data_IF_110198294725
#
_entry.id   IF_110198294725
#
_cell.length_a   1.000
_cell.length_b   1.000
_cell.length_c   1.000
_cell.angle_alpha   90.00
_cell.angle_beta   90.00
_cell.angle_gamma   90.00
#
_symmetry.space_group_name_H-M   'P 1'
#
loop_
_entity.id
_entity.type
_entity.pdbx_description
1 polymer ?
#
# COMPACT_ATOMS: atom_id res chain seq x y z
N UNK A 1 -9.13 44.58 63.49
CA UNK A 1 -8.08 45.38 62.15
C UNK A 1 -8.95 45.33 60.94
N UNK A 2 -9.42 45.92 60.56
CA UNK A 2 -9.21 46.78 59.44
C UNK A 2 -9.82 46.20 58.28
N UNK A 3 -10.90 46.16 57.56
CA UNK A 3 -11.02 47.56 56.50
C UNK A 3 -10.62 46.62 54.99
N UNK A 4 -12.29 46.29 54.48
CA UNK A 4 -12.87 47.25 53.48
C UNK A 4 -12.46 47.96 52.38
N UNK A 5 -12.98 47.24 51.26
CA UNK A 5 -13.55 48.11 50.39
C UNK A 5 -13.80 48.07 48.68
N UNK A 6 -14.79 47.85 48.06
CA UNK A 6 -15.13 47.68 47.19
C UNK A 6 -14.29 48.72 45.78
N UNK A 7 -14.34 48.24 44.59
CA UNK A 7 -13.71 48.63 43.68
C UNK A 7 -13.90 49.06 41.69
N UNK A 8 -15.29 48.91 41.25
CA UNK A 8 -15.49 49.06 40.29
C UNK A 8 -13.97 49.83 39.48
N UNK A 9 -14.24 49.51 37.59
CA UNK A 9 -13.07 50.09 37.09
C UNK A 9 -13.27 49.67 35.97
N UNK A 10 -13.56 50.06 34.90
CA UNK A 10 -13.25 50.27 33.40
C UNK A 10 -12.08 51.05 33.40
N UNK A 11 -11.12 51.70 32.75
CA UNK A 11 -11.63 51.93 30.82
C UNK A 11 -10.54 51.58 30.16
N UNK A 12 -10.48 51.99 28.64
CA UNK A 12 -9.92 52.09 27.37
C UNK A 12 -9.05 52.92 27.58
N UNK A 13 -8.53 52.81 26.45
CA UNK A 13 -7.41 52.43 25.40
C UNK A 13 -5.96 53.27 25.54
N UNK A 14 -5.27 53.04 24.61
CA UNK A 14 -3.96 53.42 24.29
C UNK A 14 -3.14 53.06 23.11
N UNK A 15 -2.81 53.87 22.16
CA UNK A 15 -2.46 53.97 20.57
C UNK A 15 -1.08 53.99 20.06
N UNK A 16 -0.43 53.71 19.58
CA UNK A 16 0.72 54.25 18.62
C UNK A 16 2.52 53.58 19.08
N UNK A 17 2.70 53.40 18.20
CA UNK A 17 3.55 53.56 16.63
C UNK A 17 4.83 52.69 16.36
N UNK A 18 5.38 52.37 15.38
CA UNK A 18 6.70 52.08 15.11
C UNK A 18 7.04 50.77 14.25
N UNK A 19 6.89 49.89 13.55
CA UNK A 19 8.39 49.71 12.46
C UNK A 19 9.71 49.13 12.72
N UNK A 20 10.12 47.81 12.30
CA UNK A 20 9.75 47.78 10.75
C UNK A 20 10.19 45.53 10.77
N UNK A 21 10.64 45.30 9.86
CA UNK A 21 11.38 44.50 8.93
C UNK A 21 10.64 43.02 8.52
N UNK A 22 10.97 42.83 7.45
CA UNK A 22 9.78 41.78 6.30
C UNK A 22 10.59 40.40 6.72
N UNK A 23 9.62 39.55 6.47
CA UNK A 23 9.67 38.45 5.32
C UNK A 23 8.52 37.39 5.63
N UNK A 24 7.95 37.18 4.69
CA UNK A 24 7.66 35.56 3.84
C UNK A 24 6.49 34.76 4.15
N UNK A 25 5.27 34.26 3.88
CA UNK A 25 4.79 33.36 3.62
C UNK A 25 3.20 33.55 3.15
N UNK A 26 3.11 33.22 1.83
CA UNK A 26 1.81 32.79 0.63
C UNK A 26 0.48 32.37 1.39
N UNK A 27 -0.60 32.97 0.49
CA UNK A 27 -1.64 32.69 0.47
C UNK A 27 -2.73 33.32 0.44
N UNK A 28 -3.73 33.63 0.08
CA UNK A 28 -5.23 32.68 -0.88
C UNK A 28 -5.81 34.37 -1.45
N UNK A 29 -5.90 34.74 -2.40
CA UNK A 29 -7.06 34.97 -3.72
C UNK A 29 -7.06 35.12 -4.43
N UNK A 30 -8.53 34.37 -4.96
CA UNK A 30 -8.62 34.66 -6.88
C UNK A 30 -8.57 36.02 -7.59
N UNK A 31 -8.65 36.26 -8.64
CA UNK A 31 -9.00 37.27 -9.53
C UNK A 31 -9.03 36.56 -11.18
N UNK A 32 -10.40 36.50 -11.45
CA UNK A 32 -10.35 36.44 -13.09
C UNK A 32 -9.53 37.56 -13.83
N UNK A 33 -9.37 37.40 -15.35
CA UNK A 33 -8.64 38.48 -16.22
C UNK A 33 -9.04 37.99 -17.51
N UNK A 34 -10.15 39.03 -18.07
CA UNK A 34 -10.51 39.34 -19.17
C UNK A 34 -9.39 39.37 -20.00
N UNK A 35 -9.41 39.26 -21.82
CA UNK A 35 -8.51 39.39 -22.80
C UNK A 35 -9.03 40.52 -24.03
N UNK A 36 -9.20 41.57 -23.97
CA UNK A 36 -9.65 42.79 -24.94
C UNK A 36 -8.00 42.88 -25.76
N UNK A 37 -8.46 42.67 -26.88
CA UNK A 37 -7.00 43.18 -27.54
C UNK A 37 -7.56 44.26 -28.06
N UNK A 38 -7.12 45.57 -28.85
CA UNK A 38 -6.97 46.60 -29.27
C UNK A 38 -7.23 46.17 -30.87
N UNK A 39 -8.02 47.03 -31.97
CA UNK A 39 -7.57 46.94 -33.61
C UNK A 39 -8.22 48.74 -33.51
N UNK A 40 -6.57 48.77 -34.20
CA UNK A 40 -7.10 50.28 -35.12
C UNK A 40 -7.13 50.24 -36.30
N UNK A 41 -7.87 50.76 -36.66
CA UNK A 41 -7.98 51.39 -38.16
C UNK A 41 -7.09 50.87 -39.35
N UNK A 42 -7.74 50.40 -40.26
CA UNK A 42 -7.29 51.33 -42.07
C UNK A 42 -8.06 50.26 -43.01
N UNK A 43 -8.76 51.59 -43.33
CA UNK A 43 -9.32 50.92 -44.72
C UNK A 43 -8.40 51.31 -45.88
N UNK A 44 -8.41 50.95 -46.99
CA UNK A 44 -9.62 51.36 -48.16
C UNK A 44 -10.33 50.71 -49.19
N UNK A 45 -11.69 51.32 -49.61
CA UNK A 45 -12.57 50.84 -50.39
C UNK A 45 -12.09 50.47 -51.61
N UNK A 46 -12.83 50.26 -52.59
CA UNK A 46 -13.26 49.82 -54.21
C UNK A 46 -12.39 48.51 -54.96
N UNK A 47 -13.17 47.09 -54.90
CA UNK A 47 -13.05 46.72 -56.41
C UNK A 47 -14.17 45.65 -55.95
N UNK A 48 -15.52 45.98 -56.65
CA UNK A 48 -16.40 45.47 -56.61
C UNK A 48 -16.82 45.01 -58.23
N UNK A 49 -15.75 43.77 -59.11
CA UNK A 49 -16.83 43.41 -60.44
C UNK A 49 -15.94 42.41 -60.66
N UNK A 50 -16.55 41.11 -61.29
CA UNK A 50 -15.54 40.00 -61.76
C UNK A 50 -15.67 39.07 -60.48
N UNK A 51 -16.52 38.24 -60.48
CA UNK A 51 -16.80 36.53 -59.53
C UNK A 51 -17.86 35.95 -60.12
N UNK A 52 -18.74 36.64 -60.76
CA UNK A 52 -20.11 36.07 -61.42
C UNK A 52 -19.96 35.52 -63.24
N UNK A 53 -19.16 33.97 -62.91
CA UNK A 53 -19.29 33.11 -64.00
C UNK A 53 -18.07 32.06 -63.30
N UNK A 54 -18.62 31.33 -62.90
CA UNK A 54 -17.95 29.74 -63.24
C UNK A 54 -19.23 29.22 -61.65
N UNK A 55 -20.84 29.09 -61.73
CA UNK A 55 -21.17 27.99 -61.34
C UNK A 55 -22.13 27.05 -62.32
N UNK A 56 -21.44 26.43 -63.04
CA UNK A 56 -21.79 25.00 -63.65
C UNK A 56 -20.42 24.42 -63.70
N UNK A 57 -19.64 23.72 -63.11
CA UNK A 57 -18.52 22.42 -63.18
C UNK A 57 -19.58 21.24 -62.26
N UNK A 58 -20.17 20.57 -62.47
CA UNK A 58 -21.10 19.22 -61.75
C UNK A 58 -19.49 18.69 -61.16
N UNK A 59 -20.01 18.66 -59.93
CA UNK A 59 -19.72 17.91 -58.84
C UNK A 59 -20.96 16.82 -59.06
N UNK A 60 -20.56 15.69 -59.50
CA UNK A 60 -21.08 14.46 -59.71
C UNK A 60 -21.61 14.54 -58.36
N UNK A 61 -22.91 14.41 -58.83
CA UNK A 61 -23.96 13.98 -57.30
C UNK A 61 -23.72 12.17 -57.10
N UNK A 62 -23.39 12.16 -55.84
CA UNK A 62 -23.16 10.68 -55.32
C UNK A 62 -24.02 10.01 -55.68
N UNK A 63 -23.67 9.24 -56.41
CA UNK A 63 -24.64 7.91 -57.17
C UNK A 63 -25.61 7.37 -55.75
N UNK A 64 -26.77 7.10 -55.59
CA UNK A 64 -27.44 6.52 -54.51
C UNK A 64 -26.30 5.06 -54.06
N UNK A 65 -26.11 4.97 -54.52
CA UNK A 65 -24.80 3.23 -54.20
C UNK A 65 -23.68 3.81 -53.83
N UNK A 66 -23.06 5.00 -54.11
CA UNK A 66 -22.13 5.73 -53.10
C UNK A 66 -22.69 5.87 -51.83
N UNK A 67 -23.66 6.85 -51.57
CA UNK A 67 -24.15 7.36 -50.56
C UNK A 67 -24.80 6.12 -49.72
N UNK A 68 -24.73 5.00 -49.73
CA UNK A 68 -25.25 3.61 -49.25
C UNK A 68 -24.34 3.10 -48.86
N UNK A 69 -22.84 2.79 -49.43
CA UNK A 69 -21.80 2.66 -49.05
C UNK A 69 -21.04 3.23 -47.99
N UNK A 70 -21.09 4.76 -48.23
CA UNK A 70 -20.90 5.69 -47.09
C UNK A 70 -21.24 5.28 -46.00
N UNK A 71 -22.40 4.91 -45.89
CA UNK A 71 -23.52 4.81 -44.75
C UNK A 71 -23.54 3.90 -43.82
N UNK A 72 -22.81 2.31 -45.04
CA UNK A 72 -22.18 1.38 -44.60
C UNK A 72 -21.14 1.48 -43.57
N UNK A 73 -20.02 2.23 -43.92
CA UNK A 73 -18.69 2.53 -43.43
C UNK A 73 -19.11 3.18 -42.00
N UNK A 74 -19.81 4.57 -42.30
CA UNK A 74 -20.38 4.76 -41.09
C UNK A 74 -20.73 4.10 -39.80
N UNK A 75 -21.68 3.20 -40.32
CA UNK A 75 -22.52 2.64 -39.42
C UNK A 75 -21.44 1.16 -38.86
N UNK A 76 -20.58 0.64 -39.47
CA UNK A 76 -19.55 -0.21 -39.12
C UNK A 76 -18.46 0.40 -38.13
N UNK A 77 -18.11 1.57 -38.63
CA UNK A 77 -17.17 2.21 -37.95
C UNK A 77 -17.84 2.90 -36.33
N UNK A 78 -19.42 3.17 -36.29
CA UNK A 78 -19.94 3.01 -35.78
C UNK A 78 -20.52 2.33 -34.20
N UNK A 79 -20.24 0.75 -35.04
CA UNK A 79 -20.43 -0.06 -34.15
C UNK A 79 -19.05 -0.50 -33.63
N UNK A 80 -18.19 -0.39 -34.64
CA UNK A 80 -16.77 -0.75 -33.72
C UNK A 80 -16.78 0.13 -32.81
N UNK A 81 -16.84 1.58 -33.00
CA UNK A 81 -16.41 2.45 -32.19
C UNK A 81 -17.33 2.08 -30.83
N UNK A 82 -18.81 1.74 -30.75
CA UNK A 82 -19.37 1.44 -29.55
C UNK A 82 -18.88 0.16 -28.75
N UNK A 83 -18.60 -1.04 -29.34
CA UNK A 83 -17.88 -1.85 -29.14
C UNK A 83 -16.30 -1.72 -28.56
N UNK A 84 -15.22 -0.68 -28.95
CA UNK A 84 -14.49 -0.60 -28.09
C UNK A 84 -14.42 0.37 -26.83
N UNK A 85 -15.79 1.31 -27.00
CA UNK A 85 -16.46 2.01 -25.55
C UNK A 85 -16.60 1.04 -24.56
N UNK A 86 -17.43 -0.32 -25.04
CA UNK A 86 -17.89 -1.04 -24.40
C UNK A 86 -16.85 -1.78 -23.23
N UNK A 87 -15.76 -2.16 -24.19
CA UNK A 87 -14.47 -2.32 -24.07
C UNK A 87 -13.62 -2.23 -23.19
N UNK A 88 -13.61 -0.99 -23.54
CA UNK A 88 -12.57 0.20 -22.28
C UNK A 88 -13.80 0.26 -21.23
N UNK A 89 -15.15 0.31 -20.83
CA UNK A 89 -15.59 0.76 -19.91
C UNK A 89 -15.79 -0.80 -19.03
N UNK A 90 -16.16 -1.98 -19.61
CA UNK A 90 -15.61 -3.45 -18.30
C UNK A 90 -14.00 -3.11 -18.50
N UNK A 91 -13.23 -2.56 -18.78
CA UNK A 91 -12.50 -3.01 -18.36
C UNK A 91 -11.70 -2.10 -17.38
N UNK A 92 -12.25 -0.73 -17.55
CA UNK A 92 -11.90 0.34 -16.24
C UNK A 92 -12.90 0.00 -15.25
N UNK A 93 -14.14 -0.87 -15.20
CA UNK A 93 -14.72 -1.15 -14.03
C UNK A 93 -13.88 -2.19 -13.53
N UNK A 94 -12.74 -3.14 -14.00
CA UNK A 94 -12.37 -3.95 -13.54
C UNK A 94 -10.87 -3.69 -12.80
N UNK A 95 -10.32 -2.44 -13.80
CA UNK A 95 -9.26 -1.72 -13.00
C UNK A 95 -9.46 -0.79 -11.55
N UNK A 96 -10.29 -0.61 -11.98
CA UNK A 96 -11.14 0.73 -10.63
C UNK A 96 -11.16 -0.46 -9.29
N UNK A 97 -12.02 -1.50 -9.66
CA UNK A 97 -12.03 -2.39 -8.96
C UNK A 97 -10.80 -3.07 -7.84
N UNK A 98 -10.17 -3.30 -8.91
CA UNK A 98 -9.06 -4.02 -8.23
C UNK A 98 -7.76 -2.72 -7.98
N UNK A 99 -7.73 -1.18 -8.22
CA UNK A 99 -7.25 -0.17 -7.71
C UNK A 99 -8.07 -0.07 -5.89
N UNK A 100 -9.12 -0.38 -6.43
CA UNK A 100 -10.08 -0.07 -4.94
C UNK A 100 -9.57 -1.08 -3.37
N UNK A 101 -9.38 -2.56 -3.90
CA UNK A 101 -9.09 -3.48 -3.11
C UNK A 101 -7.97 -3.26 -2.86
N UNK A 102 -6.61 -2.63 -3.37
CA UNK A 102 -5.05 -2.42 -3.24
C UNK A 102 -5.20 -1.38 -2.62
N UNK A 103 -5.86 -0.11 -2.82
CA UNK A 103 -5.42 1.13 -2.58
C UNK A 103 -4.72 1.53 -1.48
N UNK A 104 -5.09 0.49 -0.34
CA UNK A 104 -4.68 0.21 1.48
C UNK A 104 -3.29 -0.46 0.89
N UNK A 105 -2.78 -1.46 0.34
CA UNK A 105 -1.68 -1.95 0.57
C UNK A 105 -0.39 -1.28 1.10
N UNK A 106 -0.09 0.12 0.62
CA UNK A 106 1.07 0.38 0.98
C UNK A 106 0.97 1.11 2.21
N UNK A 107 -0.34 1.44 2.75
CA UNK A 107 -0.70 1.84 3.88
C UNK A 107 -0.56 0.42 4.96
N UNK A 108 -1.16 -0.64 4.84
CA UNK A 108 -1.08 -1.74 5.44
C UNK A 108 0.28 -1.93 5.60
N UNK A 109 1.34 -2.42 4.81
CA UNK A 109 2.45 -2.56 4.98
C UNK A 109 3.34 -1.88 6.17
N UNK A 110 3.06 -0.31 6.21
CA UNK A 110 3.10 0.50 7.13
C UNK A 110 3.24 0.30 8.69
N UNK A 111 1.90 -0.13 8.62
CA UNK A 111 0.95 -0.35 9.76
C UNK A 111 1.71 -1.98 10.30
N UNK A 112 1.99 -2.88 9.39
CA UNK A 112 2.59 -3.93 9.90
C UNK A 112 3.76 -4.63 11.01
N UNK A 113 4.56 -3.19 10.78
CA UNK A 113 5.34 -3.12 11.70
C UNK A 113 4.67 -2.80 12.72
N UNK A 114 3.74 -1.79 13.04
CA UNK A 114 3.72 -1.55 14.42
C UNK A 114 3.00 -2.93 15.14
N UNK A 115 2.19 -3.87 14.42
CA UNK A 115 1.54 -5.23 14.91
C UNK A 115 2.79 -6.04 15.05
N UNK A 116 3.95 -6.03 14.42
CA UNK A 116 5.00 -6.80 15.03
C UNK A 116 5.91 -6.42 15.80
N UNK A 117 5.78 -4.80 16.36
CA UNK A 117 6.21 -4.72 17.52
C UNK A 117 5.30 -4.43 18.58
N UNK A 118 3.98 -4.57 18.42
CA UNK A 118 3.11 -4.68 19.75
C UNK A 118 3.46 -6.25 20.16
N UNK A 119 3.15 -6.99 19.06
CA UNK A 119 3.84 -8.01 19.47
C UNK A 119 4.97 -8.92 20.23
N UNK A 120 6.10 -7.73 19.67
CA UNK A 120 7.60 -7.80 19.88
C UNK A 120 7.06 -7.30 21.47
N UNK A 121 6.61 -6.31 21.83
CA UNK A 121 6.39 -5.73 23.09
C UNK A 121 5.74 -6.61 24.11
N UNK A 122 5.13 -7.57 23.88
CA UNK A 122 4.13 -8.77 24.65
C UNK A 122 4.95 -9.82 24.99
N UNK A 123 5.92 -10.18 24.11
CA UNK A 123 6.96 -11.47 23.67
C UNK A 123 8.16 -11.12 24.90
N UNK A 124 8.17 -9.65 25.18
CA UNK A 124 9.64 -9.08 26.05
C UNK A 124 9.47 -9.12 27.63
N UNK A 125 8.16 -9.35 27.67
CA UNK A 125 7.63 -9.14 29.08
C UNK A 125 8.34 -10.07 29.68
N UNK A 126 8.94 -10.36 30.74
CA UNK A 126 9.10 -12.20 31.55
C UNK A 126 8.30 -12.05 32.63
N UNK A 127 7.78 -13.69 32.68
CA UNK A 127 7.18 -14.58 32.91
C UNK A 127 6.88 -13.82 34.66
N UNK A 128 8.08 -13.74 34.99
CA UNK A 128 7.87 -13.20 36.56
C UNK A 128 7.07 -11.90 36.30
N UNK A 129 7.14 -10.81 35.43
CA UNK A 129 6.99 -9.21 35.24
C UNK A 129 5.56 -9.60 34.73
N UNK A 130 4.74 -10.38 34.15
CA UNK A 130 3.21 -10.64 33.76
C UNK A 130 2.48 -11.28 34.78
N UNK A 131 2.70 -11.40 36.28
CA UNK A 131 1.42 -11.81 37.50
C UNK A 131 1.82 -10.20 38.57
N UNK A 132 2.82 -9.36 37.78
CA UNK A 132 2.77 -8.09 38.60
C UNK A 132 1.55 -7.76 38.39
N UNK A 133 0.45 -7.13 39.40
CA UNK A 133 -0.77 -6.25 39.97
C UNK A 133 -0.52 -4.99 38.84
N UNK A 134 0.78 -4.32 39.09
CA UNK A 134 0.58 -2.72 37.90
C UNK A 134 0.91 -3.09 36.82
N UNK A 135 1.36 -4.14 36.30
CA UNK A 135 1.63 -4.33 34.61
C UNK A 135 1.14 -5.53 34.03
N UNK A 136 -0.27 -6.29 34.73
CA UNK A 136 -1.22 -7.20 33.99
C UNK A 136 -2.37 -6.47 33.63
N UNK A 137 -2.98 -5.32 34.16
CA UNK A 137 -3.73 -4.41 33.54
C UNK A 137 -3.38 -3.64 32.00
N UNK A 138 -1.77 -3.45 32.01
CA UNK A 138 -1.19 -2.90 31.10
C UNK A 138 -1.18 -3.56 29.79
N UNK A 139 -0.80 -4.94 30.08
CA UNK A 139 -0.62 -6.30 29.25
C UNK A 139 -2.03 -6.03 28.31
N UNK A 140 -2.97 -6.87 29.49
CA UNK A 140 -4.47 -7.04 28.81
C UNK A 140 -4.46 -6.00 27.85
N UNK A 141 -4.52 -4.37 28.58
CA UNK A 141 -4.69 -3.54 27.12
C UNK A 141 -4.22 -3.36 26.08
N UNK A 142 -2.75 -3.83 25.95
CA UNK A 142 -1.83 -4.49 24.78
C UNK A 142 -2.73 -5.20 24.25
N UNK A 143 -2.60 -6.34 24.55
CA UNK A 143 -3.36 -7.79 24.07
C UNK A 143 -5.07 -7.16 23.52
N UNK A 144 -5.72 -6.49 24.23
CA UNK A 144 -6.71 -6.23 23.39
C UNK A 144 -6.80 -4.99 22.17
N UNK A 145 -5.50 -3.91 21.67
CA UNK A 145 -5.27 -2.87 21.06
C UNK A 145 -4.81 -4.23 19.98
N UNK A 146 -3.95 -5.21 20.02
CA UNK A 146 -3.30 -6.03 19.02
C UNK A 146 -4.34 -6.58 18.16
N UNK A 147 -5.74 -7.44 19.44
CA UNK A 147 -6.41 -8.09 18.58
C UNK A 147 -7.59 -7.44 17.87
N UNK A 148 -7.49 -6.02 18.26
CA UNK A 148 -8.42 -4.84 17.45
C UNK A 148 -7.84 -4.20 16.30
N UNK A 149 -6.39 -4.24 16.30
CA UNK A 149 -5.85 -3.67 15.52
C UNK A 149 -5.43 -5.21 14.21
N UNK A 150 -5.78 -6.39 14.47
CA UNK A 150 -5.76 -7.59 13.58
C UNK A 150 -7.44 -8.05 13.06
N UNK A 151 -8.12 -7.55 13.73
CA UNK A 151 -9.99 -7.69 13.04
C UNK A 151 -9.92 -6.11 12.28
N UNK A 152 -9.00 -5.38 12.52
CA UNK A 152 -9.28 -4.22 11.48
C UNK A 152 -8.48 -4.87 10.31
N UNK A 153 -7.38 -5.02 10.21
CA UNK A 153 -7.12 -6.01 9.18
C UNK A 153 -7.97 -6.88 8.14
N UNK A 154 -8.57 -7.99 9.23
CA UNK A 154 -9.69 -8.60 8.52
C UNK A 154 -10.44 -7.98 7.72
N UNK A 155 -11.31 -7.02 8.68
CA UNK A 155 -12.56 -6.38 7.67
C UNK A 155 -11.85 -5.57 6.46
N UNK A 156 -10.75 -5.46 6.00
CA UNK A 156 -9.75 -4.67 4.68
C UNK A 156 -9.37 -5.80 3.90
N UNK A 157 -9.51 -6.75 4.44
CA UNK A 157 -9.54 -8.44 3.40
C UNK A 157 -7.72 -8.83 3.81
N UNK A 158 -6.92 -8.15 4.55
CA UNK A 158 -5.90 -8.43 4.97
C UNK A 158 -5.56 -9.73 5.93
N UNK A 159 -5.24 -10.73 5.62
CA UNK A 159 -4.98 -12.37 6.87
C UNK A 159 -3.79 -12.26 6.96
N UNK A 160 -3.06 -12.71 8.25
CA UNK A 160 -2.22 -12.92 8.66
C UNK A 160 -1.82 -14.79 8.12
N UNK A 161 -0.44 -14.70 8.15
CA UNK A 161 0.10 -16.52 7.58
C UNK A 161 1.07 -16.95 8.30
N UNK A 162 0.48 -17.26 9.65
CA UNK A 162 1.09 -18.14 10.49
C UNK A 162 1.30 -19.61 10.14
N UNK A 163 2.45 -19.80 9.07
CA UNK A 163 2.66 -21.48 8.99
C UNK A 163 3.30 -22.27 10.35
N UNK A 164 3.44 -22.11 10.80
CA UNK A 164 3.86 -23.17 12.13
C UNK A 164 3.42 -24.41 11.86
N UNK A 165 4.62 -25.00 11.76
CA UNK A 165 4.12 -26.84 11.33
C UNK A 165 3.38 -27.01 10.60
N UNK A 166 3.55 -26.05 9.21
CA UNK A 166 3.05 -26.06 8.13
C UNK A 166 4.14 -26.31 7.11
N UNK A 167 4.13 -27.12 5.73
CA UNK A 167 5.39 -26.91 4.84
C UNK A 167 5.72 -26.15 4.40
N UNK A 168 6.87 -25.61 4.35
CA UNK A 168 7.19 -24.50 3.59
C UNK A 168 7.04 -24.37 1.95
N UNK A 169 6.10 -23.21 1.61
CA UNK A 169 5.86 -22.82 0.56
C UNK A 169 6.29 -21.31 0.05
N UNK A 170 7.20 -21.65 -0.88
CA UNK A 170 8.07 -20.43 -1.46
C UNK A 170 7.27 -19.02 -1.99
N UNK A 171 5.93 -18.93 -2.03
CA UNK A 171 5.24 -18.04 -2.63
C UNK A 171 4.86 -17.14 -1.26
N UNK A 172 4.69 -17.77 -0.26
CA UNK A 172 4.26 -16.88 1.18
C UNK A 172 5.31 -17.18 2.26
N UNK A 173 6.64 -17.61 2.02
CA UNK A 173 7.45 -17.90 3.18
C UNK A 173 8.90 -17.66 3.00
N UNK A 174 9.57 -16.83 3.99
CA UNK A 174 10.65 -16.62 3.62
C UNK A 174 11.72 -17.66 4.50
N UNK A 175 12.36 -18.53 3.82
CA UNK A 175 13.33 -19.36 5.03
C UNK A 175 14.47 -18.51 5.05
N UNK A 176 14.96 -17.94 6.85
CA UNK A 176 16.48 -17.32 7.20
C UNK A 176 16.85 -18.13 7.77
N UNK A 177 16.73 -19.43 8.38
CA UNK A 177 17.75 -20.18 9.28
C UNK A 177 17.08 -21.74 8.94
N UNK A 178 17.78 -22.59 9.13
CA UNK A 178 17.64 -24.39 9.77
C UNK A 178 17.48 -24.69 10.84
N UNK A 179 17.00 -24.92 11.48
CA UNK A 179 16.81 -25.61 12.92
C UNK A 179 17.12 -27.22 12.94
N UNK A 180 18.28 -27.81 13.70
CA UNK A 180 17.85 -29.12 13.33
C UNK A 180 16.66 -29.84 14.51
N UNK A 181 15.82 -30.23 13.99
CA UNK A 181 14.64 -30.70 14.32
C UNK A 181 14.49 -32.07 14.47
N UNK A 182 14.56 -33.04 15.45
CA UNK A 182 14.70 -34.52 15.65
C UNK A 182 12.67 -34.88 15.37
N UNK A 183 11.61 -33.73 15.75
CA UNK A 183 10.51 -34.04 15.72
C UNK A 183 9.52 -33.37 14.41
N UNK A 184 10.19 -33.04 13.80
CA UNK A 184 9.43 -32.51 12.10
C UNK A 184 10.21 -33.14 11.07
N UNK A 185 9.21 -33.14 10.14
CA UNK A 185 9.62 -33.37 8.26
C UNK A 185 10.87 -32.44 8.07
N UNK A 186 11.64 -32.82 7.10
CA UNK A 186 12.34 -31.74 6.98
C UNK A 186 11.38 -31.00 5.96
N UNK A 187 12.10 -29.29 5.57
CA UNK A 187 11.30 -28.42 5.25
C UNK A 187 9.79 -27.64 5.80
N UNK A 188 9.71 -28.41 7.23
CA UNK A 188 8.53 -27.97 7.83
C UNK A 188 9.26 -26.51 8.66
N UNK A 189 7.88 -25.73 8.88
CA UNK A 189 8.10 -24.44 9.61
C UNK A 189 8.33 -25.06 11.19
N UNK A 190 8.93 -24.43 11.75
CA UNK A 190 9.62 -25.00 13.21
C UNK A 190 9.46 -23.52 13.84
N UNK A 191 9.71 -22.50 13.85
CA UNK A 191 9.25 -21.40 14.01
C UNK A 191 9.34 -19.99 13.24
N UNK A 192 8.29 -18.72 13.58
CA UNK A 192 7.85 -17.76 12.79
C UNK A 192 8.59 -16.85 13.28
N UNK A 193 9.60 -16.26 13.12
CA UNK A 193 9.91 -15.10 13.26
C UNK A 193 9.16 -13.45 13.04
N UNK A 194 8.55 -13.64 12.48
CA UNK A 194 8.07 -12.56 11.73
C UNK A 194 6.71 -12.89 10.69
N UNK A 195 5.57 -12.81 11.46
CA UNK A 195 4.20 -13.02 10.52
C UNK A 195 3.95 -12.62 9.31
N UNK A 196 4.00 -12.84 8.03
CA UNK A 196 3.10 -13.07 6.71
C UNK A 196 2.25 -12.48 6.97
N UNK A 197 1.70 -11.18 5.80
CA UNK A 197 0.32 -11.05 5.46
C UNK A 197 0.11 -11.20 4.02
N UNK A 198 -1.32 -11.41 3.70
CA UNK A 198 -1.63 -11.55 2.50
C UNK A 198 -2.84 -10.28 1.93
N UNK A 199 -3.06 -10.11 1.07
CA UNK A 199 -4.22 -8.87 1.32
C UNK A 199 -4.80 -9.75 0.01
N UNK A 200 -6.38 -9.54 0.38
CA UNK A 200 -7.00 -11.13 -0.94
C UNK A 200 -6.20 -12.08 -1.14
N UNK A 201 -5.90 -11.73 -2.55
CA UNK A 201 -4.80 -13.12 -3.39
C UNK A 201 -3.18 -12.37 -3.46
N UNK A 202 -3.22 -10.95 -3.08
CA UNK A 202 -1.67 -10.73 -3.47
C UNK A 202 -0.94 -10.73 -2.24
N UNK A 203 0.46 -10.74 -1.95
CA UNK A 203 1.70 -11.03 -0.95
C UNK A 203 1.56 -9.85 -0.69
N UNK A 204 1.82 -9.18 0.81
CA UNK A 204 1.73 -7.88 0.90
C UNK A 204 3.29 -7.93 1.39
N UNK A 205 3.69 -8.83 2.27
CA UNK A 205 4.64 -9.03 3.22
C UNK A 205 4.97 -11.17 2.91
N UNK A 206 6.29 -11.65 3.28
CA UNK A 206 6.47 -13.31 3.60
C UNK A 206 6.71 -13.26 4.76
N UNK A 207 6.46 -14.33 5.48
CA UNK A 207 6.43 -14.80 6.75
C UNK A 207 8.16 -15.29 6.94
N UNK A 208 8.57 -14.32 7.69
CA UNK A 208 9.70 -15.19 8.29
C UNK A 208 10.21 -15.87 8.88
N UNK A 209 10.60 -17.34 8.84
CA UNK A 209 9.84 -18.62 9.18
C UNK A 209 11.76 -19.35 9.15
N UNK A 210 11.77 -20.25 10.49
CA UNK A 210 12.92 -21.24 10.59
C UNK A 210 12.45 -22.58 9.95
N UNK A 211 13.28 -23.36 9.59
CA UNK A 211 12.75 -24.89 8.60
C UNK A 211 13.44 -25.75 9.63
N UNK A 212 12.63 -27.45 9.60
CA UNK A 212 13.39 -27.64 10.00
C UNK A 212 14.44 -28.64 8.54
N UNK A 213 16.08 -28.61 9.42
CA UNK A 213 16.87 -29.93 8.76
C UNK A 213 16.62 -30.63 9.19
N UNK A 214 16.42 -32.10 8.45
CA UNK A 214 16.43 -33.49 8.62
C UNK A 214 18.20 -33.14 9.50
N UNK A 215 17.68 -34.47 10.93
CA UNK A 215 19.32 -34.51 11.49
C UNK A 215 19.96 -35.11 10.64
N UNK A 216 21.23 -35.34 9.82
CA UNK A 216 21.97 -36.01 9.51
C UNK A 216 22.03 -36.74 10.61
N UNK A 217 21.83 -37.70 10.53
CA UNK A 217 22.55 -39.32 11.96
C UNK A 217 23.98 -39.01 11.59
N UNK A 218 24.70 -38.51 12.70
CA UNK A 218 26.40 -38.81 12.65
C UNK A 218 26.63 -40.33 12.38
N UNK A 219 27.34 -40.72 10.79
CA UNK A 219 27.90 -41.56 9.84
C UNK A 219 28.02 -42.35 11.56
N UNK A 220 27.81 -43.78 11.34
CA UNK A 220 27.69 -44.82 12.18
C UNK A 220 29.88 -44.54 12.04
N UNK A 221 30.25 -44.62 13.78
CA UNK A 221 31.33 -44.55 14.09
C UNK A 221 31.82 -45.50 13.78
N UNK A 222 33.40 -45.95 12.68
CA UNK A 222 33.68 -47.42 12.03
C UNK A 222 34.27 -47.98 14.02
N UNK A 223 33.53 -49.05 13.92
CA UNK A 223 33.16 -50.09 14.40
C UNK A 223 34.46 -50.71 14.54
N UNK A 224 35.61 -50.40 14.93
CA UNK A 224 36.74 -51.35 14.59
C UNK A 224 38.32 -50.69 14.88
N UNK A 225 38.10 -50.78 16.09
CA UNK A 225 39.35 -50.56 17.07
C UNK A 225 39.47 -51.83 18.44
N UNK A 226 39.74 -52.77 17.61
CA UNK A 226 39.81 -53.66 19.17
C UNK A 226 40.82 -53.09 19.88
N UNK A 227 40.60 -52.73 21.40
CA UNK A 227 41.65 -52.87 22.22
C UNK A 227 42.19 -54.41 22.60
N UNK A 228 43.67 -54.73 21.80
CA UNK A 228 44.29 -55.67 21.92
C UNK A 228 44.94 -55.68 23.70
N UNK A 229 44.21 -57.14 23.67
CA UNK A 229 44.41 -57.95 25.21
C UNK A 229 45.80 -57.82 25.53
N UNK A 230 46.62 -57.13 26.40
CA UNK A 230 47.62 -57.05 26.97
C UNK A 230 47.81 -57.79 28.02
N UNK A 231 48.16 -59.39 27.63
CA UNK A 231 48.69 -60.13 28.76
C UNK A 231 49.34 -59.35 29.79
N UNK A 232 48.97 -59.73 31.17
CA UNK A 232 49.51 -58.99 32.44
C UNK A 232 50.32 -60.66 32.76
N UNK A 233 52.16 -61.06 32.60
CA UNK A 233 52.45 -61.89 33.31
C UNK A 233 52.79 -61.29 34.46
N UNK A 234 52.56 -62.26 35.55
CA UNK A 234 53.02 -62.21 36.87
C UNK A 234 54.31 -62.74 37.08
N UNK A 235 55.66 -61.93 37.32
CA UNK A 235 56.64 -62.55 37.97
C UNK A 235 57.76 -61.84 38.97
N UNK A 236 57.73 -62.37 39.53
CA UNK A 236 58.84 -62.21 40.87
C UNK A 236 58.48 -60.93 42.08
#
# INVERSE_FOLDING_TARGET
EATNRDGAGAPEPAAAEGADDEAEAAGVEAAAADEEATVADAAPAEAADAAEAEAEAGAPEPTGAEEEDALGELRERLLRTMAELENTRRRGEREREETAKYAIAGFARSVLTVADNLRRAIASVPEEARESEALKPLLAGVEMTERELLRAFERHGIKAVEPLGEKFDHNFHQAMFEVESAGQPPGTVVQVMETGYVIADRLLRPAMVGIAKARRDPDPAPEGAAPGDGEVEPSE
#
